data_IF_383054800899
#
_entry.id   IF_383054800899
#
_cell.length_a   1.000
_cell.length_b   1.000
_cell.length_c   1.000
_cell.angle_alpha   90.00
_cell.angle_beta   90.00
_cell.angle_gamma   90.00
#
_symmetry.space_group_name_H-M   'P 1'
#
loop_
_entity.id
_entity.type
_entity.pdbx_description
1 polymer ?
#
# COMPACT_ATOMS: atom_id res chain seq x y z
N UNK A 1 9.51 -14.58 -8.98
CA UNK A 1 8.81 -13.23 -9.59
C UNK A 1 7.51 -14.27 -10.20
N UNK A 2 6.40 -14.18 -9.53
CA UNK A 2 5.18 -15.10 -10.68
C UNK A 2 4.31 -13.29 -11.13
N UNK A 3 4.03 -12.84 -12.41
CA UNK A 3 3.25 -12.46 -12.71
C UNK A 3 1.80 -12.69 -12.94
N UNK A 4 1.08 -12.28 -12.15
CA UNK A 4 -0.12 -12.78 -12.54
C UNK A 4 -0.71 -12.32 -14.09
N UNK A 5 -1.09 -12.80 -14.98
CA UNK A 5 -0.93 -11.98 -16.63
C UNK A 5 -2.29 -12.65 -16.60
N UNK A 6 -3.20 -11.05 -16.15
CA UNK A 6 -4.51 -11.46 -16.71
C UNK A 6 -4.61 -11.54 -18.57
N UNK A 7 -4.38 -13.16 -18.84
CA UNK A 7 -5.30 -13.06 -20.13
C UNK A 7 -6.28 -12.29 -20.60
N UNK A 8 -6.48 -11.09 -21.33
CA UNK A 8 -7.60 -10.15 -21.82
C UNK A 8 -8.10 -11.25 -23.05
N UNK A 9 -8.71 -12.20 -22.54
CA UNK A 9 -9.96 -13.12 -24.09
C UNK A 9 -11.07 -11.85 -24.47
N UNK A 10 -11.32 -11.95 -25.49
CA UNK A 10 -12.78 -11.46 -26.16
C UNK A 10 -13.15 -11.50 -25.63
N UNK A 11 -14.18 -11.13 -25.10
CA UNK A 11 -15.65 -11.47 -24.22
C UNK A 11 -16.66 -12.42 -25.10
N UNK A 12 -16.50 -13.91 -24.28
CA UNK A 12 -17.58 -14.67 -25.25
C UNK A 12 -16.66 -15.94 -25.44
N UNK A 13 -15.48 -15.59 -25.45
CA UNK A 13 -15.19 -17.43 -25.87
C UNK A 13 -14.36 -18.39 -24.40
N UNK A 14 -14.42 -17.43 -23.87
CA UNK A 14 -13.48 -18.47 -22.36
C UNK A 14 -14.60 -18.04 -21.35
N UNK A 15 -15.66 -17.06 -21.51
CA UNK A 15 -16.65 -17.03 -19.58
C UNK A 15 -17.75 -16.36 -20.82
N UNK A 16 -19.14 -17.88 -20.16
CA UNK A 16 -20.40 -17.08 -20.78
C UNK A 16 -21.17 -16.65 -20.29
N UNK A 17 -21.87 -15.84 -20.98
CA UNK A 17 -23.12 -14.38 -20.03
C UNK A 17 -23.68 -14.76 -18.84
N UNK A 18 -24.13 -16.30 -18.86
CA UNK A 18 -24.75 -16.69 -17.65
C UNK A 18 -23.94 -16.63 -16.89
N UNK A 19 -22.57 -17.22 -17.00
CA UNK A 19 -21.21 -16.86 -15.49
C UNK A 19 -21.16 -15.93 -15.33
N UNK A 20 -21.50 -14.74 -16.31
CA UNK A 20 -20.96 -13.06 -16.30
C UNK A 20 -22.36 -12.74 -15.14
N UNK A 21 -23.47 -13.17 -15.67
CA UNK A 21 -24.35 -12.66 -14.80
C UNK A 21 -24.55 -12.90 -13.58
N UNK A 22 -24.58 -13.97 -13.16
CA UNK A 22 -23.63 -14.72 -11.83
C UNK A 22 -22.78 -14.43 -11.32
N UNK A 23 -21.74 -14.06 -11.54
CA UNK A 23 -21.03 -12.91 -10.82
C UNK A 23 -21.12 -12.63 -9.97
N UNK A 24 -20.66 -12.35 -8.40
CA UNK A 24 -20.55 -11.35 -7.27
C UNK A 24 -19.94 -10.09 -7.61
N UNK A 25 -20.56 -9.29 -8.41
CA UNK A 25 -20.07 -7.74 -9.48
C UNK A 25 -19.08 -7.10 -8.31
N UNK A 26 -19.74 -7.23 -7.35
CA UNK A 26 -19.05 -6.19 -6.14
C UNK A 26 -18.25 -6.84 -5.05
N UNK A 27 -17.74 -8.18 -5.01
CA UNK A 27 -16.38 -8.98 -4.90
C UNK A 27 -15.74 -8.80 -6.13
N UNK A 28 -15.65 -8.72 -7.17
CA UNK A 28 -14.97 -8.83 -8.27
C UNK A 28 -14.43 -7.49 -8.24
N UNK A 29 -15.14 -6.26 -8.12
CA UNK A 29 -15.60 -5.06 -8.01
C UNK A 29 -13.88 -4.61 -6.94
N UNK A 30 -14.23 -5.11 -5.69
CA UNK A 30 -13.29 -5.27 -4.48
C UNK A 30 -11.80 -5.97 -4.42
N UNK A 31 -11.99 -6.84 -5.52
CA UNK A 31 -10.90 -7.63 -5.79
C UNK A 31 -9.86 -6.35 -6.65
N UNK A 32 -10.71 -6.06 -7.51
CA UNK A 32 -9.89 -5.30 -8.82
C UNK A 32 -9.73 -4.05 -7.59
N UNK A 33 -10.43 -3.69 -6.90
CA UNK A 33 -9.81 -2.45 -6.18
C UNK A 33 -8.76 -2.85 -5.64
N UNK A 34 -8.58 -3.68 -4.53
CA UNK A 34 -7.42 -3.89 -4.35
C UNK A 34 -6.08 -4.09 -4.55
N UNK A 35 -6.27 -4.83 -5.78
CA UNK A 35 -5.41 -5.20 -7.35
C UNK A 35 -4.65 -3.73 -7.10
N UNK A 36 -5.54 -2.76 -8.04
CA UNK A 36 -5.31 -1.07 -7.97
C UNK A 36 -4.38 -0.86 -7.14
N UNK A 37 -5.29 -0.71 -5.87
CA UNK A 37 -4.23 -0.12 -4.37
C UNK A 37 -2.99 -0.94 -4.49
N UNK A 38 -2.48 -2.74 -4.73
CA UNK A 38 -1.49 -2.93 -4.35
C UNK A 38 -0.10 -2.31 -5.47
N UNK A 39 -0.66 -2.04 -6.51
CA UNK A 39 0.30 -1.79 -8.16
C UNK A 39 0.65 -0.39 -7.40
N UNK A 40 -0.30 0.42 -7.12
CA UNK A 40 -0.06 1.69 -6.69
C UNK A 40 1.12 1.50 -5.45
N UNK A 41 0.84 0.80 -4.35
CA UNK A 41 1.87 0.87 -3.35
C UNK A 41 3.19 0.72 -4.31
N UNK A 42 3.26 -0.70 -5.02
CA UNK A 42 4.31 -1.41 -5.70
C UNK A 42 5.22 0.07 -6.48
N UNK A 43 4.31 1.17 -7.22
CA UNK A 43 5.21 2.07 -7.64
C UNK A 43 5.70 3.06 -6.94
N UNK A 44 5.04 3.56 -5.70
CA UNK A 44 5.19 4.55 -4.52
C UNK A 44 6.90 3.67 -4.24
N UNK A 45 6.72 1.99 -3.84
CA UNK A 45 8.23 1.90 -3.46
C UNK A 45 9.36 2.04 -4.33
N UNK A 46 8.81 1.91 -5.44
CA UNK A 46 10.01 1.97 -6.73
C UNK A 46 10.34 3.35 -6.78
N UNK A 47 9.14 4.51 -6.46
CA UNK A 47 10.01 5.95 -6.38
C UNK A 47 10.29 6.56 -5.15
N UNK A 48 10.71 5.76 -4.36
CA UNK A 48 11.10 6.67 -2.97
C UNK A 48 12.23 7.27 -3.21
N UNK A 49 13.14 6.42 -3.74
CA UNK A 49 14.90 6.74 -4.13
C UNK A 49 14.95 8.03 -4.95
N UNK A 50 13.38 8.08 -5.99
CA UNK A 50 13.74 9.68 -6.81
C UNK A 50 13.43 10.42 -6.04
N UNK A 51 11.90 10.10 -4.76
CA UNK A 51 11.24 10.87 -4.32
C UNK A 51 12.35 12.04 -3.36
N UNK A 52 13.21 10.79 -2.48
CA UNK A 52 14.72 11.42 -2.13
C UNK A 52 15.43 12.14 -2.50
N UNK A 53 15.73 11.89 -3.97
CA UNK A 53 16.66 12.52 -4.47
C UNK A 53 16.12 14.14 -4.81
N UNK A 54 14.76 14.14 -5.03
CA UNK A 54 13.95 15.50 -5.11
C UNK A 54 13.86 16.28 -4.33
N UNK A 55 14.06 15.72 -2.79
CA UNK A 55 13.84 16.29 -1.82
C UNK A 55 15.28 17.01 -1.64
N UNK A 56 16.26 16.55 -2.05
CA UNK A 56 17.44 17.04 -1.49
C UNK A 56 18.01 18.11 -2.62
N UNK A 57 17.44 17.95 -3.82
CA UNK A 57 17.66 18.84 -4.65
C UNK A 57 16.52 20.42 -4.63
N UNK A 58 15.85 19.74 -3.99
CA UNK A 58 14.85 20.69 -3.58
C UNK A 58 15.71 21.75 -2.48
N UNK A 59 15.83 21.07 -1.27
CA UNK A 59 16.67 21.55 -0.14
C UNK A 59 18.01 22.71 -0.33
N UNK A 60 18.43 21.57 -1.53
CA UNK A 60 19.63 22.48 -2.54
C UNK A 60 19.30 24.20 -2.86
N UNK A 61 18.59 24.05 -3.57
CA UNK A 61 17.98 25.00 -4.49
C UNK A 61 17.35 25.86 -3.68
N UNK A 62 16.87 25.77 -2.41
CA UNK A 62 15.90 26.65 -1.47
C UNK A 62 17.30 27.18 -0.83
N UNK A 63 18.61 26.49 -0.20
CA UNK A 63 19.42 27.01 0.60
C UNK A 63 19.86 28.27 -0.47
N UNK A 64 20.01 27.99 -1.74
CA UNK A 64 20.58 29.03 -2.58
C UNK A 64 19.96 30.13 -3.07
N UNK A 65 18.57 29.83 -2.67
CA UNK A 65 17.06 30.85 -3.05
C UNK A 65 17.00 32.09 -1.27
N UNK A 66 18.09 31.35 -0.63
CA UNK A 66 17.92 32.26 0.53
C UNK A 66 16.87 31.80 1.35
N UNK A 67 15.56 31.21 0.85
CA UNK A 67 14.51 30.51 1.84
C UNK A 67 14.60 29.40 2.56
N UNK A 68 13.86 29.42 3.86
CA UNK A 68 14.11 28.97 4.97
C UNK A 68 12.68 28.01 5.19
N UNK A 69 11.93 28.15 3.86
CA UNK A 69 10.76 27.22 3.88
C UNK A 69 10.44 25.71 4.49
N UNK A 70 9.77 24.79 4.84
CA UNK A 70 9.58 24.01 5.44
C UNK A 70 9.88 22.92 4.57
N UNK A 71 10.85 21.59 5.00
CA UNK A 71 11.19 20.28 4.00
C UNK A 71 9.87 19.94 3.30
N UNK A 72 9.86 19.79 2.06
CA UNK A 72 8.56 19.50 1.49
C UNK A 72 8.91 17.44 2.10
N UNK A 73 7.53 17.29 2.37
CA UNK A 73 6.79 16.36 2.81
C UNK A 73 7.63 14.66 1.89
N UNK A 74 8.03 14.22 1.93
CA UNK A 74 8.20 12.49 0.76
C UNK A 74 6.73 12.41 0.40
N UNK A 75 5.78 12.48 0.43
CA UNK A 75 4.25 11.96 0.65
C UNK A 75 3.71 12.85 -0.47
N UNK A 76 4.12 14.58 -0.71
CA UNK A 76 4.06 15.27 -2.07
C UNK A 76 4.56 14.99 -2.96
N UNK A 77 6.18 13.85 -2.83
CA UNK A 77 6.84 13.63 -3.92
C UNK A 77 6.92 12.08 -4.70
N UNK A 78 5.69 11.61 -4.18
CA UNK A 78 5.39 10.36 -5.01
C UNK A 78 3.91 10.48 -5.88
N UNK A 79 4.04 9.87 -6.34
CA UNK A 79 3.61 9.54 -7.75
C UNK A 79 1.82 9.52 -6.97
N UNK A 80 1.74 8.62 -6.70
CA UNK A 80 0.54 8.15 -5.78
C UNK A 80 0.62 8.76 -4.14
N UNK A 81 -1.38 9.23 -3.82
CA UNK A 81 -1.03 10.05 -2.41
C UNK A 81 -1.53 8.63 -1.33
N UNK A 82 -0.88 8.47 -0.66
CA UNK A 82 -0.72 7.57 0.51
C UNK A 82 -2.58 7.73 1.16
N UNK A 83 -2.66 6.45 1.06
CA UNK A 83 -4.06 6.16 1.42
C UNK A 83 -4.26 6.37 2.93
N UNK A 84 -4.31 7.65 4.24
CA UNK A 84 -4.32 8.01 5.26
C UNK A 84 -5.39 6.77 6.22
N UNK A 85 -6.72 6.93 5.24
CA UNK A 85 -7.57 5.42 6.35
C UNK A 85 -6.67 4.01 6.22
N UNK A 86 -6.07 3.75 5.25
CA UNK A 86 -5.65 2.32 5.70
C UNK A 86 -4.37 2.48 6.69
N UNK A 87 -3.67 3.66 6.51
CA UNK A 87 -2.65 3.64 7.85
C UNK A 87 -3.25 3.83 9.04
N UNK A 88 -4.32 4.43 9.36
CA UNK A 88 -5.10 4.27 10.76
C UNK A 88 -5.50 3.17 10.72
N UNK A 89 -6.72 2.79 10.12
CA UNK A 89 -7.06 1.10 10.19
C UNK A 89 -5.82 -0.11 11.12
N UNK A 90 -4.44 0.33 10.08
CA UNK A 90 -3.23 -0.37 10.93
C UNK A 90 -2.95 -0.13 12.14
N UNK A 91 -2.57 1.02 12.47
CA UNK A 91 -2.06 1.59 13.54
C UNK A 91 -3.30 0.90 14.77
N UNK A 92 -4.65 0.92 14.36
CA UNK A 92 -5.37 0.97 15.48
C UNK A 92 -5.27 -0.96 15.89
N UNK A 93 -5.11 -1.74 14.37
CA UNK A 93 -5.10 -3.10 14.46
C UNK A 93 -3.38 -3.32 15.54
N UNK A 94 -2.58 -2.53 15.20
CA UNK A 94 -1.48 -2.66 16.09
C UNK A 94 -1.60 -2.31 17.37
N UNK A 95 -2.29 -1.80 17.82
CA UNK A 95 -2.28 -1.30 19.04
C UNK A 95 -3.25 -2.24 20.02
N UNK A 96 -4.22 -2.89 19.11
CA UNK A 96 -5.44 -3.94 19.89
C UNK A 96 -4.07 -5.29 19.71
N UNK A 97 -3.67 -5.64 18.82
CA UNK A 97 -2.33 -6.98 19.11
C UNK A 97 -1.38 -6.16 20.15
N UNK A 98 -0.68 -4.93 20.07
CA UNK A 98 0.19 -4.78 21.39
C UNK A 98 -0.43 -5.18 22.72
N UNK A 99 -1.82 -4.86 22.65
CA UNK A 99 -2.62 -4.59 23.94
C UNK A 99 -3.11 -6.65 23.98
N UNK A 100 -3.17 -7.15 22.86
CA UNK A 100 -3.10 -8.74 23.15
C UNK A 100 -1.84 -9.50 23.39
N UNK A 101 -1.10 -8.70 22.87
CA UNK A 101 0.45 -9.54 23.37
C UNK A 101 0.80 -9.05 25.04
N UNK A 102 0.40 -7.99 25.50
CA UNK A 102 0.26 -7.38 26.85
C UNK A 102 -0.52 -8.72 27.69
N UNK A 103 -1.52 -8.76 27.28
CA UNK A 103 -2.38 -9.42 28.10
C UNK A 103 -2.35 -11.32 28.16
N UNK A 104 -1.10 -11.30 27.26
CA UNK A 104 -0.58 -13.25 27.13
C UNK A 104 -1.89 -14.04 26.63
N UNK A 105 -3.19 -13.26 25.89
CA UNK A 105 -3.94 -14.28 25.36
C UNK A 105 -3.58 -14.62 24.45
N UNK A 106 -2.05 -14.49 23.19
CA UNK A 106 -2.05 -14.87 22.22
C UNK A 106 -1.04 -16.31 22.61
N UNK A 107 -1.56 -17.24 21.85
CA UNK A 107 -0.15 -18.45 21.74
C UNK A 107 1.21 -17.96 21.32
N UNK A 108 2.48 -18.66 21.97
CA UNK A 108 4.00 -18.13 21.66
C UNK A 108 4.19 -18.06 20.27
N UNK A 109 3.21 -18.73 19.66
CA UNK A 109 4.10 -19.10 18.01
C UNK A 109 3.10 -18.11 17.15
N UNK A 110 2.41 -17.21 17.95
CA UNK A 110 1.37 -16.24 16.87
C UNK A 110 2.44 -14.75 17.12
N UNK A 111 2.43 -14.71 18.30
CA UNK A 111 4.42 -13.71 18.94
C UNK A 111 5.28 -14.19 18.31
N UNK A 112 5.50 -14.70 17.95
CA UNK A 112 6.93 -14.72 17.39
C UNK A 112 6.36 -14.77 15.88
N UNK A 113 5.63 -15.22 15.16
CA UNK A 113 5.39 -14.68 13.93
C UNK A 113 4.93 -13.21 13.69
N UNK A 114 4.27 -12.38 14.50
CA UNK A 114 3.86 -11.48 14.96
C UNK A 114 4.67 -10.04 15.16
N UNK A 115 6.09 -10.85 15.82
CA UNK A 115 7.44 -9.86 16.06
C UNK A 115 8.11 -9.59 14.80
N UNK A 116 8.37 -10.04 13.89
CA UNK A 116 8.34 -9.89 12.42
C UNK A 116 8.40 -9.17 11.71
N UNK A 117 6.81 -8.79 11.61
CA UNK A 117 5.93 -7.69 11.22
C UNK A 117 5.82 -6.74 12.43
N UNK A 118 6.40 -6.16 13.39
CA UNK A 118 5.78 -5.20 14.77
C UNK A 118 7.02 -4.30 14.66
N UNK A 119 8.26 -5.38 14.26
CA UNK A 119 9.53 -4.54 14.81
C UNK A 119 10.04 -4.10 13.03
N UNK A 120 9.86 -3.83 12.49
CA UNK A 120 9.88 -3.43 10.82
C UNK A 120 9.03 -2.32 10.47
#
# INVERSE_FOLDING_TARGET
MAYTEFRAAPAGRDFSMEGFLRLPLKVVYEIIRLAGDRDKRVANIHSISTARLAGIVISIAKSFGGDKGSETPIDQLLPFPLNEEANQHLLESKEVLKKLIAQRKLPISVIAALNKVITT
#
